data_IF_811770820930
#
_entry.id   IF_811770820930
#
_cell.length_a   1.000
_cell.length_b   1.000
_cell.length_c   1.000
_cell.angle_alpha   90.00
_cell.angle_beta   90.00
_cell.angle_gamma   90.00
#
_symmetry.space_group_name_H-M   'P 1'
#
loop_
_entity.id
_entity.type
_entity.pdbx_description
1 polymer ?
#
# COMPACT_ATOMS: atom_id res chain seq x y z
N UNK A 1 -21.23 -19.82 32.29
CA UNK A 1 -21.40 -19.76 30.74
C UNK A 1 -20.71 -18.46 29.95
N UNK A 2 -21.08 -17.20 30.77
CA UNK A 2 -20.31 -15.68 30.46
C UNK A 2 -18.91 -16.05 30.18
N UNK A 3 -17.86 -16.26 31.11
CA UNK A 3 -16.67 -16.67 30.64
C UNK A 3 -15.97 -17.51 29.77
N UNK A 4 -16.86 -18.66 29.58
CA UNK A 4 -16.63 -19.54 28.38
C UNK A 4 -17.07 -18.67 26.78
N UNK A 5 -17.86 -18.10 26.82
CA UNK A 5 -18.04 -17.19 25.96
C UNK A 5 -17.37 -16.28 25.25
N UNK A 6 -16.87 -15.52 26.29
CA UNK A 6 -15.67 -13.83 26.40
C UNK A 6 -14.38 -14.95 25.41
N UNK A 7 -14.13 -16.19 26.96
CA UNK A 7 -12.48 -16.67 26.01
C UNK A 7 -13.01 -16.87 24.57
N UNK A 8 -14.10 -17.41 23.95
CA UNK A 8 -13.80 -17.86 22.34
C UNK A 8 -13.96 -16.84 21.79
N UNK A 9 -14.83 -15.42 21.99
CA UNK A 9 -14.42 -14.32 21.32
C UNK A 9 -13.52 -13.66 21.21
N UNK A 10 -12.41 -13.50 22.63
CA UNK A 10 -11.03 -13.37 22.33
C UNK A 10 -10.24 -14.43 21.81
N UNK A 11 -10.38 -15.86 21.26
CA UNK A 11 -9.22 -16.22 20.78
C UNK A 11 -9.98 -16.29 19.33
N UNK A 12 -11.10 -15.65 18.92
CA UNK A 12 -11.07 -15.42 17.72
C UNK A 12 -10.70 -14.37 17.59
N UNK A 13 -10.88 -13.68 18.14
CA UNK A 13 -10.42 -12.20 17.70
C UNK A 13 -8.32 -11.74 17.93
N UNK A 14 -7.87 -12.55 18.07
CA UNK A 14 -6.47 -12.86 18.37
C UNK A 14 -5.89 -13.45 17.16
N UNK A 15 -6.88 -14.83 16.78
CA UNK A 15 -7.20 -15.11 15.24
C UNK A 15 -7.31 -14.65 14.39
N UNK A 16 -8.19 -13.60 14.35
CA UNK A 16 -8.37 -12.56 13.11
C UNK A 16 -7.66 -11.25 13.31
N UNK A 17 -7.30 -10.90 14.25
CA UNK A 17 -6.62 -9.91 14.23
C UNK A 17 -4.90 -10.31 13.62
N UNK A 18 -4.33 -11.17 14.20
CA UNK A 18 -3.06 -11.98 13.61
C UNK A 18 -2.89 -12.37 12.21
N UNK A 19 -4.15 -12.91 11.48
CA UNK A 19 -4.18 -13.20 10.17
C UNK A 19 -3.97 -12.10 9.49
N UNK A 20 -4.88 -10.69 9.76
CA UNK A 20 -5.02 -9.55 9.35
C UNK A 20 -3.82 -8.60 9.08
N UNK A 21 -2.97 -9.29 10.51
CA UNK A 21 -1.27 -8.52 10.53
C UNK A 21 -0.69 -9.33 9.66
N UNK A 22 -0.76 -10.91 9.46
CA UNK A 22 0.21 -11.23 8.47
C UNK A 22 0.21 -11.07 7.10
N UNK A 23 -1.30 -10.62 6.84
CA UNK A 23 -1.62 -10.38 5.40
C UNK A 23 -1.08 -8.97 4.76
N UNK A 24 -1.38 -7.88 6.01
CA UNK A 24 -0.96 -6.30 5.68
C UNK A 24 0.87 -6.58 5.46
N UNK A 25 1.29 -7.40 6.32
CA UNK A 25 3.23 -7.28 6.37
C UNK A 25 3.46 -7.73 4.97
N UNK A 26 2.51 -8.62 3.91
CA UNK A 26 2.87 -9.28 2.83
C UNK A 26 2.70 -8.51 1.89
N UNK A 27 1.07 -7.76 2.17
CA UNK A 27 1.04 -6.50 1.46
C UNK A 27 1.84 -5.39 1.45
N UNK A 28 2.44 -5.02 2.59
CA UNK A 28 3.59 -3.50 2.27
C UNK A 28 4.48 -4.58 2.19
N UNK A 29 5.34 -5.24 2.24
CA UNK A 29 6.40 -5.66 1.23
C UNK A 29 6.08 -5.57 -0.47
N UNK A 30 4.91 -6.48 -0.59
CA UNK A 30 4.58 -6.55 -2.01
C UNK A 30 4.57 -4.69 -2.78
N UNK A 31 4.11 -3.71 -1.86
CA UNK A 31 4.24 -2.72 -2.56
C UNK A 31 5.36 -1.95 -2.42
N UNK A 32 6.07 -2.29 -1.59
CA UNK A 32 7.17 -1.93 -1.20
C UNK A 32 8.47 -2.38 -2.42
N UNK A 33 8.28 -3.27 -2.88
CA UNK A 33 8.94 -4.36 -4.26
C UNK A 33 8.52 -3.94 -5.35
N UNK A 34 7.46 -3.59 -5.30
CA UNK A 34 7.13 -3.33 -6.46
C UNK A 34 7.85 -1.83 -6.90
N UNK A 35 7.36 -0.69 -5.89
CA UNK A 35 7.76 0.32 -6.21
C UNK A 35 9.45 0.56 -6.63
N UNK A 36 9.79 -0.28 -5.60
CA UNK A 36 11.53 0.02 -5.90
C UNK A 36 11.72 -1.57 -7.04
N UNK A 37 11.00 -2.46 -7.86
CA UNK A 37 11.35 -2.87 -8.67
C UNK A 37 11.22 -1.63 -9.93
N UNK A 38 10.17 -0.79 -10.18
CA UNK A 38 9.80 -0.04 -10.91
C UNK A 38 10.97 0.88 -11.18
N UNK A 39 11.01 1.84 -10.12
CA UNK A 39 12.26 2.33 -10.02
C UNK A 39 13.51 2.40 -10.70
N UNK A 40 13.97 1.38 -10.22
CA UNK A 40 15.39 0.54 -10.49
C UNK A 40 14.92 0.22 -12.51
N UNK A 41 14.20 -0.69 -12.81
CA UNK A 41 13.95 -0.88 -14.18
C UNK A 41 14.24 0.69 -15.09
N UNK A 42 13.13 1.20 -14.71
CA UNK A 42 13.21 3.16 -15.24
C UNK A 42 14.56 3.68 -15.24
N UNK A 43 15.35 3.50 -13.97
CA UNK A 43 16.52 4.53 -13.93
C UNK A 43 17.09 5.07 -14.87
N UNK A 44 17.12 4.05 -16.31
CA UNK A 44 17.80 4.27 -17.69
C UNK A 44 16.56 5.49 -18.55
N UNK A 45 15.49 5.22 -18.29
CA UNK A 45 14.53 6.52 -18.76
C UNK A 45 14.37 7.89 -17.65
N UNK A 46 14.84 7.82 -16.46
CA UNK A 46 15.40 8.99 -15.58
C UNK A 46 16.58 9.66 -15.86
N UNK A 47 17.57 8.98 -16.44
CA UNK A 47 18.67 9.17 -16.76
C UNK A 47 18.58 9.94 -17.85
N UNK A 48 17.89 10.04 -19.19
CA UNK A 48 17.23 9.99 -20.16
C UNK A 48 16.87 11.81 -19.76
N UNK A 49 15.90 11.47 -19.30
CA UNK A 49 14.95 12.56 -18.72
C UNK A 49 16.08 13.73 -18.38
N UNK A 50 16.84 13.72 -17.26
CA UNK A 50 17.78 14.59 -16.76
C UNK A 50 18.97 15.01 -17.50
N UNK A 51 19.31 13.89 -18.93
CA UNK A 51 20.36 14.51 -19.87
C UNK A 51 19.23 15.87 -20.77
N UNK A 52 17.88 15.43 -20.87
CA UNK A 52 17.22 16.82 -21.82
C UNK A 52 16.92 17.94 -20.86
N UNK A 53 17.21 18.05 -19.54
CA UNK A 53 17.39 19.29 -18.59
C UNK A 53 16.36 19.34 -17.67
N UNK A 54 15.84 17.94 -17.21
CA UNK A 54 14.62 17.65 -16.61
C UNK A 54 15.58 18.13 -15.00
N UNK A 55 15.09 18.89 -14.11
CA UNK A 55 15.31 19.13 -12.78
C UNK A 55 15.17 18.18 -12.17
N UNK A 56 15.56 18.13 -10.56
CA UNK A 56 14.95 17.23 -9.30
C UNK A 56 13.83 17.21 -8.95
N UNK A 57 13.07 18.62 -9.12
CA UNK A 57 12.05 19.11 -8.49
C UNK A 57 10.97 18.39 -9.25
N UNK A 58 11.15 18.67 -10.76
CA UNK A 58 10.35 17.68 -11.78
C UNK A 58 9.72 16.38 -11.70
N UNK A 59 11.30 16.13 -11.67
CA UNK A 59 11.43 14.30 -11.23
C UNK A 59 10.61 13.74 -10.07
N UNK A 60 11.35 14.39 -9.09
CA UNK A 60 10.29 14.15 -7.73
C UNK A 60 9.08 14.38 -8.36
N UNK A 61 8.37 15.38 -8.71
CA UNK A 61 6.87 15.88 -8.70
C UNK A 61 6.42 14.43 -9.71
N UNK A 62 6.89 14.19 -10.84
CA UNK A 62 6.61 13.05 -11.73
C UNK A 62 6.47 11.31 -10.92
N UNK A 63 7.78 11.06 -10.30
CA UNK A 63 7.41 9.94 -9.09
C UNK A 63 6.14 10.17 -8.36
N UNK A 64 6.24 11.24 -7.65
CA UNK A 64 4.50 11.67 -6.59
C UNK A 64 3.34 11.07 -7.30
N UNK A 65 3.23 11.88 -8.47
CA UNK A 65 1.66 11.36 -8.74
C UNK A 65 2.26 10.25 -9.34
N UNK A 66 2.93 9.46 -10.24
CA UNK A 66 2.95 8.06 -10.63
C UNK A 66 2.46 7.20 -9.18
N UNK A 67 2.91 7.47 -8.28
CA UNK A 67 2.68 6.38 -7.12
C UNK A 67 1.20 6.90 -6.26
N UNK A 68 0.79 7.71 -6.67
CA UNK A 68 -0.56 8.41 -6.05
C UNK A 68 -1.61 7.46 -7.15
N UNK A 69 -1.18 7.87 -8.13
CA UNK A 69 -2.16 6.83 -9.17
C UNK A 69 -2.48 5.97 -9.20
N UNK A 70 -1.07 4.66 -8.97
CA UNK A 70 -1.03 3.55 -8.08
C UNK A 70 -1.58 3.03 -7.19
N UNK A 71 -1.65 3.94 -6.31
CA UNK A 71 -2.48 3.72 -4.99
C UNK A 71 -3.91 4.12 -5.31
N UNK A 72 -4.62 5.22 -6.18
CA UNK A 72 -5.73 5.13 -6.75
C UNK A 72 -6.44 4.10 -7.15
N UNK A 73 -5.40 3.81 -7.74
CA UNK A 73 -5.89 2.28 -8.79
C UNK A 73 -6.59 1.19 -7.77
N UNK A 74 -5.60 1.02 -6.88
CA UNK A 74 -5.43 -0.61 -5.90
C UNK A 74 -6.72 0.02 -5.37
N UNK A 75 -6.92 1.18 -4.50
CA UNK A 75 -8.00 1.40 -3.79
C UNK A 75 -9.28 1.03 -4.99
N UNK A 76 -9.63 1.40 -6.00
CA UNK A 76 -10.66 1.03 -6.84
C UNK A 76 -11.36 0.15 -7.16
N UNK A 77 -9.75 -0.36 -7.11
CA UNK A 77 -10.31 -2.43 -7.24
C UNK A 77 -10.56 -3.05 -5.76
N UNK A 78 -9.86 -2.39 -5.28
CA UNK A 78 -9.73 -3.41 -3.42
C UNK A 78 -10.91 -2.46 -2.94
N UNK A 79 -11.77 -1.58 -2.60
CA UNK A 79 -12.65 -1.22 -2.27
C UNK A 79 -14.11 -2.02 -2.40
N UNK A 80 -14.13 -2.33 -3.31
CA UNK A 80 -15.60 -2.81 -4.14
C UNK A 80 -15.17 -4.06 -3.58
N UNK A 81 -14.08 -4.98 -4.14
CA UNK A 81 -13.54 -6.53 -3.59
C UNK A 81 -14.15 -6.24 -1.87
N UNK A 82 -13.51 -5.61 -1.38
CA UNK A 82 -13.41 -5.31 0.00
C UNK A 82 -14.97 -5.82 0.47
N UNK A 83 -16.36 -4.75 -0.12
CA UNK A 83 -17.45 -4.93 0.25
C UNK A 83 -18.23 -5.88 -0.29
N UNK A 84 -17.86 -6.36 -1.34
CA UNK A 84 -18.78 -7.44 -2.13
C UNK A 84 -18.29 -8.57 -0.71
N UNK A 85 -17.13 -9.00 -0.54
CA UNK A 85 -16.65 -9.82 0.41
C UNK A 85 -17.29 -9.63 1.94
N UNK A 86 -17.11 -8.73 2.11
CA UNK A 86 -17.89 -8.44 3.37
C UNK A 86 -19.21 -8.23 3.68
N UNK A 87 -20.39 -8.29 1.93
CA UNK A 87 -21.66 -8.57 2.31
C UNK A 87 -22.04 -9.86 2.15
N UNK A 88 -21.11 -10.70 1.33
CA UNK A 88 -20.85 -12.29 1.64
C UNK A 88 -21.25 -12.71 2.81
N UNK A 89 -19.99 -12.42 3.45
CA UNK A 89 -19.68 -12.76 5.20
C UNK A 89 -20.92 -12.68 5.64
N UNK A 90 -21.47 -11.25 5.46
CA UNK A 90 -23.27 -11.14 6.19
C UNK A 90 -24.00 -11.94 5.74
N UNK A 91 -24.25 -12.38 4.56
CA UNK A 91 -25.12 -13.42 4.21
C UNK A 91 -24.95 -14.25 4.66
N UNK A 92 -23.86 -14.96 5.09
CA UNK A 92 -23.76 -16.16 5.11
C UNK A 92 -23.77 -16.20 6.92
N UNK A 93 -23.04 -15.87 7.70
CA UNK A 93 -23.55 -15.59 9.22
C UNK A 93 -25.40 -15.12 9.38
N UNK A 94 -26.14 -14.22 8.71
CA UNK A 94 -26.97 -13.62 8.60
C UNK A 94 -28.37 -14.74 8.88
N UNK A 95 -27.98 -15.85 8.36
CA UNK A 95 -28.85 -17.54 8.30
C UNK A 95 -29.94 -17.23 8.57
N UNK A 96 -30.55 -16.37 8.66
CA UNK A 96 -32.28 -16.45 9.03
C UNK A 96 -32.59 -15.74 10.14
N UNK A 97 -31.70 -14.56 11.13
CA UNK A 97 -31.63 -13.83 11.62
C UNK A 97 -31.87 -12.64 10.69
N UNK A 98 -32.83 -11.04 10.91
CA UNK A 98 -32.96 -10.27 10.42
C UNK A 98 -32.21 -9.51 11.38
N UNK A 99 -30.76 -9.48 10.62
CA UNK A 99 -30.19 -8.45 10.76
C UNK A 99 -29.77 -7.14 9.68
N UNK A 100 -29.95 -5.79 9.71
CA UNK A 100 -29.49 -4.88 8.82
C UNK A 100 -27.61 -4.93 8.38
N UNK A 101 -27.32 -5.08 7.05
CA UNK A 101 -26.18 -4.79 6.72
C UNK A 101 -25.64 -3.15 7.20
N UNK A 102 -24.46 -3.14 7.57
CA UNK A 102 -23.93 -1.37 8.00
C UNK A 102 -23.14 -2.09 7.43
N UNK A 103 -22.91 -0.63 6.21
CA UNK A 103 -21.49 -0.60 5.70
C UNK A 103 -20.15 -0.61 6.16
N UNK A 104 -19.26 -0.64 6.34
CA UNK A 104 -18.10 -0.41 7.03
C UNK A 104 -17.29 0.60 6.79
N UNK A 105 -17.87 1.83 6.83
CA UNK A 105 -17.43 2.99 6.47
C UNK A 105 -16.22 3.13 7.46
N UNK A 106 -16.16 3.25 8.28
CA UNK A 106 -14.57 3.36 9.38
C UNK A 106 -13.40 2.88 8.79
N UNK A 107 -14.02 1.14 8.43
CA UNK A 107 -12.71 0.41 7.90
C UNK A 107 -12.48 0.92 6.57
N UNK A 108 -12.95 1.31 5.84
CA UNK A 108 -12.99 2.17 4.28
C UNK A 108 -12.04 3.52 4.03
N UNK A 109 -12.24 4.34 5.13
CA UNK A 109 -11.79 5.22 5.65
C UNK A 109 -10.34 5.48 6.12
N UNK A 110 -10.07 4.00 6.95
CA UNK A 110 -8.72 3.74 7.36
C UNK A 110 -7.86 3.12 6.73
N UNK A 111 -8.43 1.89 5.57
CA UNK A 111 -7.91 1.39 4.38
C UNK A 111 -7.16 2.48 3.76
N UNK A 112 -8.28 3.76 3.29
CA UNK A 112 -7.56 4.46 2.34
C UNK A 112 -6.36 5.15 2.72
N UNK A 113 -6.78 5.91 4.04
CA UNK A 113 -5.52 6.58 4.58
C UNK A 113 -4.61 5.60 5.08
N UNK A 114 -4.21 4.36 5.59
CA UNK A 114 -3.31 3.66 6.06
C UNK A 114 -2.71 3.54 4.40
N UNK A 115 -2.78 3.31 3.27
CA UNK A 115 -2.86 2.75 1.68
C UNK A 115 -2.08 3.99 1.48
N UNK A 116 -2.50 5.60 1.49
CA UNK A 116 -1.94 6.59 1.13
C UNK A 116 -0.68 6.72 1.97
N UNK A 117 -0.88 6.79 2.90
CA UNK A 117 0.57 6.95 4.05
C UNK A 117 1.15 6.29 3.28
N UNK A 118 1.74 4.17 3.75
CA UNK A 118 2.25 4.00 2.96
C UNK A 118 3.50 4.37 1.51
N UNK A 119 2.12 4.43 0.52
CA UNK A 119 2.63 4.83 -0.47
C UNK A 119 3.49 6.06 -0.60
N UNK A 120 3.32 6.87 0.31
CA UNK A 120 4.08 8.37 0.39
C UNK A 120 5.49 7.81 0.84
N UNK A 121 5.40 7.06 2.26
CA UNK A 121 6.26 6.68 3.02
C UNK A 121 7.66 5.75 2.19
N UNK A 122 6.96 5.03 1.29
CA UNK A 122 7.66 3.84 0.27
C UNK A 122 8.34 4.87 -0.70
N UNK A 123 7.62 5.34 -1.35
CA UNK A 123 7.91 6.72 -2.56
C UNK A 123 9.23 7.54 -2.05
N UNK A 124 9.18 8.28 -0.62
CA UNK A 124 10.39 8.79 -0.39
C UNK A 124 11.61 8.04 0.09
N UNK A 125 11.08 6.98 0.54
CA UNK A 125 12.42 6.05 0.71
C UNK A 125 13.03 5.37 -0.52
N UNK A 126 12.51 4.99 -1.48
CA UNK A 126 13.01 4.98 -2.90
C UNK A 126 13.53 5.96 -3.63
N UNK A 127 12.57 7.13 -3.28
CA UNK A 127 13.63 8.37 -4.28
C UNK A 127 14.66 8.35 -3.53
N UNK A 128 15.00 8.85 -2.34
CA UNK A 128 16.24 8.52 -1.24
C UNK A 128 17.31 7.77 -1.48
N UNK A 129 17.27 6.17 -1.55
CA UNK A 129 17.78 5.92 -2.54
C UNK A 129 18.63 6.15 -4.04
N UNK A 130 17.60 6.33 -4.96
CA UNK A 130 18.14 6.30 -6.35
C UNK A 130 19.19 7.89 -6.18
N UNK A 131 18.47 8.99 -5.59
CA UNK A 131 19.11 9.96 -5.66
C UNK A 131 20.95 9.97 -4.88
N UNK A 132 20.75 9.10 -4.08
CA UNK A 132 22.36 8.92 -3.09
C UNK A 132 22.93 7.81 -4.42
N UNK A 133 22.28 6.97 -5.00
CA UNK A 133 23.42 5.70 -5.74
C UNK A 133 23.59 7.10 -7.56
N UNK A 134 22.96 8.14 -7.82
CA UNK A 134 22.42 9.01 -8.62
C UNK A 134 24.22 9.51 -8.28
N UNK A 135 23.97 10.47 -7.32
CA UNK A 135 25.67 10.92 -6.57
C UNK A 135 26.66 10.07 -6.34
N UNK A 136 27.02 8.81 -5.85
CA UNK A 136 28.01 8.10 -6.00
C UNK A 136 28.57 7.86 -7.38
N UNK A 137 27.52 7.33 -8.56
CA UNK A 137 27.75 7.14 -9.59
C UNK A 137 28.27 8.53 -10.57
N UNK A 138 28.26 9.17 -9.96
CA UNK A 138 28.97 10.74 -10.86
C UNK A 138 30.16 11.04 -9.84
N UNK A 139 30.33 11.04 -8.92
CA UNK A 139 31.78 11.01 -8.25
C UNK A 139 32.70 10.22 -8.86
N UNK A 140 32.13 8.67 -8.77
CA UNK A 140 32.61 7.64 -9.51
C UNK A 140 33.42 7.63 -11.00
N UNK A 141 32.93 8.35 -11.84
CA UNK A 141 32.86 9.54 -13.02
C UNK A 141 33.69 10.64 -12.93
N UNK A 142 34.00 11.16 -12.05
CA UNK A 142 34.76 12.29 -12.45
C UNK A 142 36.09 11.62 -11.57
N UNK A 143 36.70 10.87 -10.90
CA UNK A 143 37.82 9.88 -10.45
C UNK A 143 38.25 9.42 -11.54
N UNK A 144 38.28 8.78 -12.64
CA UNK A 144 38.79 8.60 -13.61
C UNK A 144 38.96 9.36 -14.96
#
# INVERSE_FOLDING_TARGET
QMQQEQSVYLVIQIFLYGFITVISLIGITNIFNTITTNMNLRSREFAMLKSIGMTNKEFNKMIRLESILYGLKSLLIGIPIGIILSYLVYKAVSGGIEMEFILPINSIIISIVVVMLLIIFIMRYSLSKINKQNIIETIRKDNI
#
